data_IF_128593903658
#
_entry.id   IF_128593903658
#
_cell.length_a   1.000
_cell.length_b   1.000
_cell.length_c   1.000
_cell.angle_alpha   90.00
_cell.angle_beta   90.00
_cell.angle_gamma   90.00
#
_symmetry.space_group_name_H-M   'P 1'
#
loop_
_entity.id
_entity.type
_entity.pdbx_description
1 polymer ?
#
# COMPACT_ATOMS: atom_id res chain seq x y z
N UNK A 1 11.13 10.25 -20.51
CA UNK A 1 10.85 10.37 -18.72
C UNK A 1 10.11 11.46 -18.75
N UNK A 2 9.44 11.20 -17.23
CA UNK A 2 8.56 11.61 -16.27
C UNK A 2 9.24 12.13 -15.22
N UNK A 3 9.89 13.02 -14.48
CA UNK A 3 10.58 12.80 -13.43
C UNK A 3 9.82 13.89 -12.36
N UNK A 4 8.79 14.20 -12.93
CA UNK A 4 7.39 14.86 -12.06
C UNK A 4 6.63 13.65 -11.50
N UNK A 5 6.31 12.76 -11.32
CA UNK A 5 5.64 11.67 -10.92
C UNK A 5 5.92 10.76 -9.28
N UNK A 6 5.28 11.12 -8.58
CA UNK A 6 5.09 10.04 -7.23
C UNK A 6 4.95 8.67 -7.99
N UNK A 7 5.15 7.72 -6.78
CA UNK A 7 5.20 6.34 -7.24
C UNK A 7 5.15 6.24 -5.71
N UNK A 8 3.90 4.94 -5.93
CA UNK A 8 3.90 3.99 -4.09
C UNK A 8 3.64 2.62 -4.68
N UNK A 9 4.61 1.46 -4.32
CA UNK A 9 4.40 0.48 -4.48
C UNK A 9 4.76 -0.18 -2.89
N UNK A 10 4.29 -1.25 -2.70
CA UNK A 10 3.75 -2.43 -1.71
C UNK A 10 5.32 -3.76 -2.02
N UNK A 11 6.12 -3.30 -1.03
CA UNK A 11 7.50 -4.39 -1.65
C UNK A 11 7.55 -4.99 -0.16
N UNK A 12 6.87 -5.12 0.58
CA UNK A 12 6.59 -6.10 1.64
C UNK A 12 5.62 -6.45 2.61
N UNK A 13 5.22 -7.74 2.80
CA UNK A 13 4.39 -8.12 3.55
C UNK A 13 4.76 -9.12 4.42
N UNK A 14 4.22 -9.00 5.83
CA UNK A 14 4.05 -10.06 6.81
C UNK A 14 3.00 -10.19 7.85
N UNK A 15 3.02 -11.17 8.41
CA UNK A 15 2.16 -11.48 9.52
C UNK A 15 2.44 -11.06 10.73
N UNK A 16 1.61 -10.32 11.72
CA UNK A 16 1.72 -9.90 12.65
C UNK A 16 1.68 -11.24 14.17
N UNK A 17 2.02 -10.57 15.18
CA UNK A 17 1.42 -11.58 16.14
C UNK A 17 0.28 -12.08 16.24
N UNK A 18 -0.89 -11.44 16.04
CA UNK A 18 -2.68 -11.36 15.97
C UNK A 18 -2.80 -12.12 14.86
N UNK A 19 -1.68 -11.98 13.74
CA UNK A 19 -2.20 -12.98 12.16
C UNK A 19 -2.61 -11.42 11.23
N UNK A 20 -2.90 -10.67 11.75
CA UNK A 20 -3.00 -8.93 10.39
C UNK A 20 -1.79 -9.40 10.07
N UNK A 21 -2.26 -9.05 8.53
CA UNK A 21 -1.48 -9.06 7.32
C UNK A 21 -1.23 -7.48 7.39
N UNK A 22 0.07 -7.36 7.89
CA UNK A 22 0.89 -5.57 7.42
C UNK A 22 1.62 -5.17 6.23
N UNK A 23 1.46 -4.53 5.47
CA UNK A 23 1.74 -4.09 3.90
C UNK A 23 2.37 -2.72 4.21
N UNK A 24 3.95 -2.84 4.08
CA UNK A 24 4.81 -2.13 3.87
C UNK A 24 5.30 -1.24 2.64
N UNK A 25 4.60 0.08 2.34
CA UNK A 25 4.97 0.19 1.33
C UNK A 25 6.06 1.59 0.82
N UNK A 26 6.54 1.64 -0.20
CA UNK A 26 7.39 2.65 -0.28
C UNK A 26 6.71 4.20 -1.15
N UNK A 27 6.70 5.40 -0.77
CA UNK A 27 6.29 6.48 -1.13
C UNK A 27 7.41 7.55 -1.59
N UNK A 28 7.09 7.85 -3.01
CA UNK A 28 8.56 8.46 -3.68
C UNK A 28 7.84 9.56 -4.44
N UNK A 29 8.24 10.62 -3.63
CA UNK A 29 7.78 12.01 -4.63
C UNK A 29 9.48 12.31 -4.72
N UNK A 30 8.81 12.71 -6.48
CA UNK A 30 9.47 12.96 -7.51
C UNK A 30 9.02 14.55 -8.22
N UNK A 31 8.68 15.33 -6.83
CA UNK A 31 8.24 16.49 -7.03
C UNK A 31 8.66 17.57 -5.81
N UNK A 32 8.48 18.93 -6.90
CA UNK A 32 8.96 20.16 -6.21
C UNK A 32 7.64 20.33 -4.89
N UNK A 33 6.29 19.83 -4.89
CA UNK A 33 5.63 20.00 -3.94
C UNK A 33 5.78 18.70 -2.80
N UNK A 34 5.09 19.18 -1.98
CA UNK A 34 5.05 18.10 -0.62
C UNK A 34 3.78 17.62 -0.76
N UNK A 35 3.46 15.93 -0.31
CA UNK A 35 2.67 15.08 -0.44
C UNK A 35 2.29 15.31 0.79
N UNK A 36 1.07 15.42 1.11
CA UNK A 36 0.15 15.63 2.42
C UNK A 36 -0.65 14.60 2.93
N UNK A 37 -0.90 14.05 1.99
CA UNK A 37 -1.94 12.49 1.99
C UNK A 37 -1.89 11.73 0.70
N UNK A 38 -2.43 10.76 1.06
CA UNK A 38 -3.05 9.45 -0.13
C UNK A 38 -4.63 9.34 -0.17
N UNK A 39 -5.06 9.45 -1.84
CA UNK A 39 -6.10 10.00 -2.00
C UNK A 39 -6.23 7.97 -3.05
N UNK A 40 -7.22 7.88 -2.19
CA UNK A 40 -8.34 6.42 -2.55
C UNK A 40 -7.41 5.28 -2.67
N UNK A 41 -7.03 4.98 -1.41
CA UNK A 41 -5.75 3.75 -1.44
C UNK A 41 -6.70 2.59 -1.48
N UNK A 42 -6.51 1.85 -2.36
CA UNK A 42 -6.77 0.42 -2.80
C UNK A 42 -6.01 -0.43 -2.76
N UNK A 43 -5.51 -1.46 -2.56
CA UNK A 43 -4.52 -2.39 -2.42
C UNK A 43 -5.08 -4.10 -2.52
N UNK A 44 -5.56 -4.99 -3.36
CA UNK A 44 -5.63 -6.00 -3.66
C UNK A 44 -4.80 -7.29 -3.44
N UNK A 45 -5.25 -8.00 -2.32
CA UNK A 45 -4.36 -9.16 -1.83
C UNK A 45 -4.91 -10.38 -2.65
N UNK A 46 -4.44 -11.52 -3.28
CA UNK A 46 -4.55 -12.27 -4.02
C UNK A 46 -3.62 -13.69 -3.73
N UNK A 47 -4.36 -14.44 -3.71
CA UNK A 47 -3.40 -15.98 -3.82
C UNK A 47 -2.79 -16.36 -4.50
N UNK A 48 -2.33 -17.57 -4.44
CA UNK A 48 -1.53 -18.09 -5.71
C UNK A 48 -2.47 -18.10 -7.13
N UNK A 49 -3.61 -18.99 -6.64
CA UNK A 49 -4.33 -18.99 -7.64
C UNK A 49 -5.23 -18.42 -8.29
N UNK A 50 -5.19 -16.69 -8.05
CA UNK A 50 -5.50 -15.70 -8.48
C UNK A 50 -6.95 -15.23 -7.45
N UNK A 51 -7.23 -15.62 -6.53
CA UNK A 51 -8.28 -15.88 -5.45
C UNK A 51 -7.81 -14.47 -4.78
N UNK A 52 -8.95 -13.10 -5.12
CA UNK A 52 -8.61 -12.17 -3.91
C UNK A 52 -8.87 -12.76 -2.34
N UNK A 53 -7.37 -12.48 -1.46
CA UNK A 53 -8.02 -12.80 0.01
C UNK A 53 -7.94 -11.85 0.60
N UNK A 54 -8.07 -10.73 0.49
CA UNK A 54 -8.42 -9.15 1.22
C UNK A 54 -8.21 -8.30 0.24
N UNK A 55 -8.88 -7.19 0.68
CA UNK A 55 -8.57 -5.62 0.42
C UNK A 55 -8.42 -4.66 0.90
N UNK A 56 -7.81 -3.84 1.28
CA UNK A 56 -7.44 -2.50 1.99
C UNK A 56 -7.80 -1.07 1.28
N UNK A 57 -8.90 -0.65 1.84
CA UNK A 57 -9.34 0.58 1.32
C UNK A 57 -9.38 1.87 1.90
N UNK A 58 -9.09 2.97 1.63
CA UNK A 58 -9.57 4.42 2.68
C UNK A 58 -9.14 5.31 1.33
N UNK A 59 -10.24 6.11 1.80
CA UNK A 59 -10.35 7.39 0.89
C UNK A 59 -9.53 8.34 0.97
N UNK A 60 -8.87 8.50 2.35
CA UNK A 60 -7.74 8.98 2.52
C UNK A 60 -6.44 8.50 3.65
N UNK A 61 -5.15 8.65 3.39
CA UNK A 61 -4.34 8.50 4.31
C UNK A 61 -3.53 9.13 4.41
N UNK A 62 -3.50 10.04 6.09
CA UNK A 62 -2.39 11.29 5.61
C UNK A 62 -1.05 10.92 6.15
N UNK A 63 -0.09 11.42 5.19
CA UNK A 63 0.87 11.23 5.33
C UNK A 63 2.10 12.28 4.78
N UNK A 64 3.08 12.54 5.47
CA UNK A 64 4.15 13.96 4.74
C UNK A 64 4.86 13.58 4.26
N UNK A 65 5.02 13.39 2.65
CA UNK A 65 6.37 13.26 2.36
C UNK A 65 6.86 14.54 1.42
N UNK A 66 8.55 14.62 2.14
CA UNK A 66 8.58 16.06 1.33
C UNK A 66 9.16 15.98 0.16
N UNK A 67 9.74 17.06 -0.70
CA UNK A 67 9.86 17.41 -2.02
C UNK A 67 11.40 16.77 -1.89
N UNK A 68 10.78 15.50 -3.54
CA UNK A 68 12.57 14.97 -3.58
C UNK A 68 12.61 13.82 -2.30
N UNK A 69 11.73 13.33 -1.78
CA UNK A 69 11.50 12.32 -0.66
C UNK A 69 11.07 11.12 -0.71
N UNK A 70 11.77 10.24 -0.29
CA UNK A 70 10.95 8.68 0.11
C UNK A 70 10.87 8.61 1.49
N UNK A 71 9.29 8.12 1.55
CA UNK A 71 8.96 7.26 2.52
C UNK A 71 8.13 6.38 2.94
N UNK A 72 8.69 5.12 4.00
CA UNK A 72 7.67 3.75 3.78
C UNK A 72 6.67 3.90 4.51
N UNK A 73 5.37 3.72 4.33
CA UNK A 73 4.16 3.50 5.27
C UNK A 73 3.32 1.90 5.22
N UNK A 74 2.56 1.99 6.72
CA UNK A 74 2.58 0.43 6.33
C UNK A 74 0.64 0.59 6.50
N UNK A 75 0.11 -0.31 5.93
CA UNK A 75 -1.29 -0.42 5.97
C UNK A 75 -1.59 -1.65 6.43
N UNK A 76 -2.34 -2.17 7.52
CA UNK A 76 -2.77 -3.45 7.78
C UNK A 76 -3.94 -3.67 7.71
N UNK A 77 -4.13 -5.11 6.96
CA UNK A 77 -5.34 -6.12 6.98
C UNK A 77 -5.24 -6.56 7.87
N UNK A 78 -6.38 -6.65 9.14
CA UNK A 78 -7.21 -7.33 10.23
C UNK A 78 -7.18 -8.58 9.80
N UNK A 79 -7.06 -9.54 10.26
CA UNK A 79 -6.85 -11.26 9.96
C UNK A 79 -8.85 -11.73 9.71
N UNK A 80 -9.44 -10.74 10.43
CA UNK A 80 -10.62 -10.81 10.60
C UNK A 80 -11.34 -9.80 8.54
N UNK A 81 -10.85 -9.65 8.51
CA UNK A 81 -10.64 -8.91 7.09
C UNK A 81 -10.14 -10.14 6.03
N UNK A 82 -9.59 -10.93 6.41
CA UNK A 82 -8.91 -11.84 5.58
C UNK A 82 -9.85 -12.79 5.01
N UNK A 83 -9.82 -13.54 4.16
CA UNK A 83 -10.64 -14.98 3.36
C UNK A 83 -9.92 -16.00 4.04
N UNK A 84 -8.79 -15.68 4.23
CA UNK A 84 -7.94 -17.03 4.41
C UNK A 84 -7.27 -16.71 5.35
N UNK A 85 -6.99 -17.25 6.69
CA UNK A 85 -6.34 -16.53 7.88
C UNK A 85 -4.68 -17.60 7.72
N UNK A 86 -4.51 -18.03 6.88
CA UNK A 86 -3.04 -19.01 6.59
C UNK A 86 -3.09 -18.86 4.62
N UNK A 87 -1.96 -18.03 4.29
CA UNK A 87 -1.61 -18.83 3.19
C UNK A 87 0.20 -17.92 2.42
N UNK A 88 0.47 -18.67 1.93
CA UNK A 88 2.11 -18.37 1.34
C UNK A 88 1.97 -17.00 1.20
N UNK A 89 2.60 -15.97 1.64
CA UNK A 89 2.82 -14.87 1.17
C UNK A 89 3.92 -14.84 0.00
N UNK A 90 4.99 -15.58 -0.44
CA UNK A 90 5.73 -15.77 -1.33
C UNK A 90 5.06 -16.11 -2.75
N UNK A 91 4.07 -16.39 -2.43
CA UNK A 91 3.12 -17.15 -3.63
C UNK A 91 1.91 -16.12 -3.91
N UNK A 92 1.88 -15.32 -2.98
CA UNK A 92 0.79 -13.81 -2.97
C UNK A 92 0.56 -12.70 -4.09
N UNK A 93 0.34 -11.60 -4.87
CA UNK A 93 -0.03 -11.12 -5.26
C UNK A 93 -0.47 -10.25 -4.86
N UNK A 94 0.11 -8.84 -4.58
CA UNK A 94 -0.31 -7.65 -3.79
C UNK A 94 -0.36 -6.60 -4.59
N UNK A 95 -1.10 -6.24 -5.36
CA UNK A 95 -1.64 -5.38 -6.08
C UNK A 95 -2.00 -3.62 -6.11
N UNK A 96 -1.61 -2.22 -5.76
CA UNK A 96 -2.32 -0.84 -6.05
C UNK A 96 -3.11 -1.26 -7.24
N UNK A 97 -4.29 -0.80 -6.79
CA UNK A 97 -5.38 -0.15 -7.86
C UNK A 97 -5.87 0.67 -7.75
N UNK A 98 -4.90 2.19 -9.01
CA UNK A 98 -5.47 3.59 -8.69
C UNK A 98 -4.79 4.43 -7.36
N UNK A 99 -5.77 5.23 -7.18
CA UNK A 99 -5.08 6.07 -6.27
C UNK A 99 -5.01 7.69 -6.71
N UNK A 100 -4.45 8.53 -6.25
CA UNK A 100 -3.43 9.69 -6.22
C UNK A 100 -3.21 10.45 -5.19
N UNK A 101 -2.55 11.45 -5.20
CA UNK A 101 -1.52 12.28 -4.19
C UNK A 101 -2.31 13.48 -3.80
N UNK A 102 -2.10 14.10 -2.57
CA UNK A 102 -2.76 15.49 -2.53
C UNK A 102 -1.47 16.22 -2.00
N UNK A 103 -1.06 17.38 -3.04
CA UNK A 103 -0.11 18.21 -2.57
C UNK A 103 -0.19 19.35 -1.89
N UNK A 104 0.74 19.80 -1.37
CA UNK A 104 0.78 21.54 -1.06
C UNK A 104 1.63 22.01 -1.51
#
# INVERSE_FOLDING_TARGET
MNYNKCVMEVYKASFDKSGNLVMTARIVNNTTDYITALKDVNIVVKDASGKTIGTYKTSRYNVTVSSYSTKDVKFTLKKSSLKKKKFDLRNATITRKGGAYYYR
#
